data_IF_593354284005
#
_entry.id   IF_593354284005
#
_cell.length_a   1.000
_cell.length_b   1.000
_cell.length_c   1.000
_cell.angle_alpha   90.00
_cell.angle_beta   90.00
_cell.angle_gamma   90.00
#
_symmetry.space_group_name_H-M   'P 1'
#
loop_
_entity.id
_entity.type
_entity.pdbx_description
1 polymer ?
#
# COMPACT_ATOMS: atom_id res chain seq x y z
N UNK A 1 -32.00 4.49 -4.91
CA UNK A 1 -31.19 3.02 -4.50
C UNK A 1 -29.51 2.67 -4.21
N UNK A 2 -29.35 1.93 -3.52
CA UNK A 2 -28.18 1.60 -3.32
C UNK A 2 -27.68 0.59 -4.13
N UNK A 3 -26.53 0.42 -4.84
CA UNK A 3 -25.54 -0.53 -5.45
C UNK A 3 -24.98 -1.37 -4.97
N UNK A 4 -25.35 -2.34 -4.42
CA UNK A 4 -24.25 -3.86 -4.14
C UNK A 4 -23.44 -4.61 -4.78
N UNK A 5 -22.18 -4.42 -4.60
CA UNK A 5 -20.91 -4.97 -5.34
C UNK A 5 -20.69 -6.43 -4.77
N UNK A 6 -20.21 -7.31 -4.93
CA UNK A 6 -19.60 -8.78 -4.18
C UNK A 6 -18.09 -8.33 -4.40
N UNK A 7 -17.36 -9.34 -4.72
CA UNK A 7 -15.71 -9.20 -4.45
C UNK A 7 -15.88 -9.46 -6.35
N UNK A 8 -16.14 -10.47 -6.48
CA UNK A 8 -15.86 -11.18 -8.01
C UNK A 8 -16.25 -9.53 -8.98
N UNK A 9 -17.73 -8.80 -8.09
CA UNK A 9 -17.80 -7.80 -9.59
C UNK A 9 -16.95 -6.85 -9.40
N UNK A 10 -16.67 -6.55 -7.93
CA UNK A 10 -15.22 -5.96 -7.73
C UNK A 10 -14.23 -6.19 -8.63
N UNK A 11 -13.44 -7.28 -8.81
CA UNK A 11 -12.24 -8.02 -9.21
C UNK A 11 -13.09 -8.04 -11.16
N UNK A 12 -13.89 -8.02 -11.47
CA UNK A 12 -13.91 -7.48 -12.83
C UNK A 12 -14.29 -6.07 -13.46
N UNK A 13 -14.18 -5.34 -12.53
CA UNK A 13 -14.18 -3.67 -12.47
C UNK A 13 -12.96 -3.05 -12.39
N UNK A 14 -12.03 -3.34 -11.86
CA UNK A 14 -10.73 -2.48 -10.89
C UNK A 14 -9.64 -4.07 -11.54
N UNK A 15 -9.20 -3.22 -12.41
CA UNK A 15 -7.13 -3.57 -12.75
C UNK A 15 -6.70 -2.89 -11.80
N UNK A 16 -5.36 -3.83 -11.87
CA UNK A 16 -3.97 -2.20 -11.27
C UNK A 16 -4.18 -1.11 -11.88
N UNK A 17 -4.10 -0.90 -12.73
CA UNK A 17 -3.86 0.40 -13.70
C UNK A 17 -5.01 1.35 -13.08
N UNK A 18 -6.13 1.22 -13.08
CA UNK A 18 -7.31 1.89 -12.66
C UNK A 18 -6.58 1.77 -11.22
N UNK A 19 -6.37 1.23 -10.49
CA UNK A 19 -6.39 1.32 -8.87
C UNK A 19 -5.33 2.72 -8.55
N UNK A 20 -4.14 2.42 -9.96
CA UNK A 20 -3.06 3.54 -9.68
C UNK A 20 -3.43 5.10 -9.65
N UNK A 21 -4.13 5.18 -11.01
CA UNK A 21 -5.07 6.39 -11.31
C UNK A 21 -5.99 6.31 -10.37
N UNK A 22 -6.92 6.08 -9.65
CA UNK A 22 -7.33 6.61 -8.19
C UNK A 22 -6.44 6.59 -7.42
N UNK A 23 -5.74 6.47 -6.86
CA UNK A 23 -4.67 6.43 -5.74
C UNK A 23 -3.64 7.33 -5.77
N UNK A 24 -3.22 7.82 -7.58
CA UNK A 24 -2.57 8.76 -7.49
C UNK A 24 -3.19 10.13 -7.53
N UNK A 25 -5.01 10.27 -8.32
CA UNK A 25 -5.57 11.31 -7.84
C UNK A 25 -5.72 11.49 -6.66
N UNK A 26 -5.84 10.78 -5.48
CA UNK A 26 -6.07 10.90 -4.29
C UNK A 26 -5.08 11.83 -3.59
N UNK A 27 -3.84 10.99 -4.06
CA UNK A 27 -2.60 11.89 -3.17
C UNK A 27 -2.64 13.17 -3.72
N UNK A 28 -2.88 13.26 -5.23
CA UNK A 28 -2.64 15.26 -5.55
C UNK A 28 -3.88 15.65 -4.59
N UNK A 29 -4.97 15.45 -4.88
CA UNK A 29 -6.16 16.18 -4.08
C UNK A 29 -5.81 16.05 -2.28
N UNK A 30 -5.03 15.45 -1.76
CA UNK A 30 -4.73 15.66 -0.73
C UNK A 30 -3.84 16.64 -0.15
N UNK A 31 -2.65 16.54 -1.01
CA UNK A 31 -1.60 17.65 -1.25
C UNK A 31 -2.12 19.06 -1.75
N UNK A 32 -3.23 19.31 -2.37
CA UNK A 32 -4.23 20.88 -2.74
C UNK A 32 -5.16 20.71 -1.72
N UNK A 33 -5.09 20.32 -0.54
CA UNK A 33 -6.16 20.44 0.25
C UNK A 33 -7.30 20.08 0.30
N UNK A 34 -7.82 19.44 -0.57
CA UNK A 34 -8.98 18.92 -1.13
C UNK A 34 -9.81 17.70 -0.91
N UNK A 35 -9.53 17.92 0.41
CA UNK A 35 -10.23 16.40 1.00
C UNK A 35 -10.67 16.71 2.55
N UNK A 36 -11.10 15.72 3.34
CA UNK A 36 -11.34 15.66 4.80
C UNK A 36 -11.01 13.97 5.12
N UNK A 37 -10.37 13.63 5.90
CA UNK A 37 -9.81 12.38 6.73
C UNK A 37 -9.65 13.11 8.33
N UNK A 38 -10.47 12.54 8.51
CA UNK A 38 -10.15 12.32 10.15
C UNK A 38 -9.51 11.05 10.42
N UNK A 39 -9.28 11.25 12.00
CA UNK A 39 -8.46 10.01 11.83
C UNK A 39 -9.06 8.63 11.83
N UNK A 40 -8.54 7.33 12.01
CA UNK A 40 -9.09 6.41 12.38
C UNK A 40 -9.41 6.14 13.30
N UNK A 41 -10.67 5.18 13.48
CA UNK A 41 -11.40 4.82 14.44
C UNK A 41 -10.98 3.40 15.12
N UNK A 42 -10.32 3.09 15.61
CA UNK A 42 -10.58 1.87 16.29
C UNK A 42 -11.24 0.83 17.84
N UNK A 43 -11.81 -0.20 17.23
CA UNK A 43 -11.96 -0.90 18.20
C UNK A 43 -11.41 -2.17 18.32
N UNK A 44 -10.74 -2.94 19.42
CA UNK A 44 -9.50 -3.71 19.52
C UNK A 44 -11.10 -4.67 20.64
N UNK A 45 -10.31 -6.06 19.36
CA UNK A 45 -11.53 -7.50 20.03
C UNK A 45 -9.78 -8.01 20.82
N UNK A 46 -9.80 -7.80 21.97
CA UNK A 46 -8.57 -8.64 22.53
C UNK A 46 -8.54 -9.82 22.83
N UNK A 47 -9.57 -10.40 23.07
CA UNK A 47 -9.97 -11.95 23.27
C UNK A 47 -9.91 -12.79 22.05
N UNK A 48 -10.26 -12.35 20.85
CA UNK A 48 -10.05 -12.52 19.56
C UNK A 48 -9.08 -12.37 18.54
N UNK A 49 -7.73 -11.94 19.00
CA UNK A 49 -6.55 -10.87 18.48
C UNK A 49 -6.88 -10.15 17.48
N UNK A 50 -8.24 -9.53 17.50
CA UNK A 50 -8.60 -8.93 16.21
C UNK A 50 -8.63 -7.41 16.51
N UNK A 51 -8.79 -6.68 15.35
CA UNK A 51 -8.98 -4.86 15.30
C UNK A 51 -10.22 -5.34 14.08
N UNK A 52 -11.16 -3.96 14.08
CA UNK A 52 -11.57 -3.41 13.47
C UNK A 52 -11.46 -1.54 13.80
N UNK A 53 -11.60 -1.14 12.15
CA UNK A 53 -10.82 -0.27 12.06
C UNK A 53 -11.67 0.75 11.08
N UNK A 54 -12.42 1.81 11.23
CA UNK A 54 -12.88 2.45 10.42
C UNK A 54 -12.36 3.93 9.69
N UNK A 55 -12.57 4.01 8.78
CA UNK A 55 -11.66 4.89 8.06
C UNK A 55 -12.48 5.95 6.77
N UNK A 56 -13.30 7.09 7.72
CA UNK A 56 -13.64 7.95 6.88
C UNK A 56 -13.14 8.75 5.47
N UNK A 57 -13.32 8.84 4.58
CA UNK A 57 -12.68 10.54 3.99
C UNK A 57 -13.91 10.91 2.68
N UNK A 58 -13.68 12.03 2.29
CA UNK A 58 -14.39 12.53 1.64
C UNK A 58 -13.42 13.48 0.65
N UNK A 59 -13.18 13.03 -0.69
CA UNK A 59 -12.54 13.82 -1.74
C UNK A 59 -13.44 14.85 -2.73
N UNK A 60 -13.24 16.57 -2.29
CA UNK A 60 -14.30 17.48 -3.07
C UNK A 60 -14.53 17.31 -4.24
N UNK A 61 -12.99 17.20 -4.85
CA UNK A 61 -13.42 17.16 -6.80
C UNK A 61 -14.20 16.27 -7.70
N UNK A 62 -13.88 14.94 -6.70
CA UNK A 62 -14.67 13.61 -6.76
C UNK A 62 -16.06 13.58 -6.53
N UNK A 63 -16.77 14.54 -5.66
CA UNK A 63 -17.60 14.63 -4.99
C UNK A 63 -18.04 12.71 -4.08
N UNK A 64 -16.31 12.28 -3.29
CA UNK A 64 -16.90 10.97 -3.27
C UNK A 64 -16.45 10.20 -2.16
N UNK A 65 -17.62 10.87 -0.80
CA UNK A 65 -17.62 10.35 -0.46
C UNK A 65 -17.71 9.01 0.53
N UNK A 66 -17.06 8.50 1.69
CA UNK A 66 -17.06 7.06 1.91
C UNK A 66 -16.94 6.74 2.82
N UNK A 67 -17.18 5.19 3.61
CA UNK A 67 -16.00 5.05 4.80
C UNK A 67 -16.01 3.34 4.33
N UNK A 68 -14.92 3.16 4.90
CA UNK A 68 -14.15 1.91 4.97
C UNK A 68 -13.82 1.14 6.13
N UNK A 69 -14.76 -0.23 6.22
CA UNK A 69 -15.01 -1.01 7.81
C UNK A 69 -14.55 -2.03 7.68
N UNK A 70 -12.84 -2.23 8.07
CA UNK A 70 -11.73 -3.38 7.59
C UNK A 70 -12.18 -3.88 9.33
N UNK A 71 -11.62 -5.13 9.40
CA UNK A 71 -11.12 -6.13 9.97
C UNK A 71 -9.52 -6.69 9.85
N UNK A 72 -9.02 -6.76 10.97
CA UNK A 72 -7.92 -7.83 11.18
C UNK A 72 -7.93 -8.96 12.40
N UNK A 73 -7.96 -9.64 11.55
CA UNK A 73 -7.57 -10.90 12.53
C UNK A 73 -6.64 -11.95 12.10
N UNK A 74 -5.33 -11.67 12.66
CA UNK A 74 -4.18 -12.67 11.89
C UNK A 74 -4.62 -14.03 11.98
N UNK A 75 -5.25 -14.35 13.13
CA UNK A 75 -5.76 -15.74 13.26
C UNK A 75 -6.45 -16.48 12.45
N UNK A 76 -7.33 -15.87 11.39
CA UNK A 76 -8.23 -16.34 10.84
C UNK A 76 -7.50 -17.18 9.58
N UNK A 77 -6.80 -17.21 9.19
CA UNK A 77 -6.33 -17.99 7.88
C UNK A 77 -6.32 -19.79 8.17
N UNK A 78 -5.46 -19.81 9.57
CA UNK A 78 -5.68 -20.89 10.31
C UNK A 78 -6.46 -20.97 11.02
N UNK A 79 -7.15 -20.48 11.54
CA UNK A 79 -8.47 -21.07 12.43
C UNK A 79 -9.76 -21.26 11.70
N UNK A 80 -9.84 -20.40 10.86
CA UNK A 80 -11.59 -20.11 10.24
C UNK A 80 -11.28 -20.56 8.78
N UNK A 81 -9.93 -20.20 8.35
CA UNK A 81 -9.94 -20.77 6.53
C UNK A 81 -10.64 -19.19 5.89
N UNK A 82 -10.43 -17.98 6.77
CA UNK A 82 -11.29 -16.74 6.42
C UNK A 82 -9.82 -15.87 6.07
N UNK A 83 -10.02 -15.04 5.05
CA UNK A 83 -8.81 -14.18 4.92
C UNK A 83 -8.12 -13.31 6.45
N UNK A 84 -6.93 -12.72 6.48
CA UNK A 84 -6.46 -12.01 7.86
C UNK A 84 -7.59 -10.76 8.13
N UNK A 85 -7.16 -9.98 6.69
CA UNK A 85 -7.94 -9.01 6.28
C UNK A 85 -9.76 -9.25 5.64
N UNK A 86 -10.50 -8.31 5.99
CA UNK A 86 -12.04 -8.35 5.39
C UNK A 86 -12.11 -6.97 5.52
N UNK A 87 -12.88 -6.11 4.40
CA UNK A 87 -13.03 -5.20 4.79
C UNK A 87 -15.02 -5.15 3.68
N UNK A 88 -15.38 -4.28 3.62
CA UNK A 88 -16.37 -3.54 3.48
C UNK A 88 -16.13 -2.03 3.40
N UNK A 89 -16.61 -1.25 1.79
CA UNK A 89 -17.01 0.26 1.43
C UNK A 89 -18.18 0.63 1.38
N UNK A 90 -18.56 1.58 2.19
CA UNK A 90 -19.83 2.34 1.58
C UNK A 90 -19.21 3.95 1.44
N UNK A 91 -19.90 3.84 0.20
CA UNK A 91 -20.06 4.93 -0.16
C UNK A 91 -21.42 5.88 -0.42
N UNK A 92 -21.58 7.55 -0.46
CA UNK A 92 -22.57 8.11 -0.09
C UNK A 92 -22.56 9.48 -0.95
N UNK A 93 -23.80 9.59 -1.05
CA UNK A 93 -23.52 11.30 -1.98
C UNK A 93 -23.63 12.44 -1.03
N UNK A 94 -22.74 13.16 -1.39
CA UNK A 94 -22.50 14.11 -0.01
C UNK A 94 -23.59 15.49 -0.19
N UNK A 95 -23.98 15.58 -1.12
CA UNK A 95 -25.59 16.54 -1.52
C UNK A 95 -26.64 15.91 -0.49
N UNK A 96 -26.82 14.59 -0.44
CA UNK A 96 -28.37 14.14 -0.08
C UNK A 96 -27.81 13.04 0.99
N UNK A 97 -26.82 12.70 1.24
CA UNK A 97 -26.47 11.75 2.28
C UNK A 97 -27.19 9.98 2.18
N UNK A 98 -27.43 9.92 1.03
CA UNK A 98 -28.05 8.90 0.50
C UNK A 98 -27.07 7.43 0.08
N UNK A 99 -26.97 6.47 0.76
CA UNK A 99 -26.02 5.61 -0.03
C UNK A 99 -26.06 5.14 -1.49
N UNK A 100 -24.90 5.55 -2.49
CA UNK A 100 -24.93 5.50 -3.32
C UNK A 100 -24.35 3.90 -3.71
N UNK A 101 -23.62 3.08 -2.73
CA UNK A 101 -22.87 2.15 -2.83
C UNK A 101 -22.31 1.28 -1.73
N UNK A 102 -22.70 -0.13 -1.51
CA UNK A 102 -21.69 -1.15 -0.49
C UNK A 102 -21.05 -2.11 -1.48
N UNK A 103 -19.79 -2.15 -1.37
CA UNK A 103 -19.25 -3.36 -2.07
C UNK A 103 -18.22 -4.13 -0.90
N UNK A 104 -17.79 -4.73 -1.92
CA UNK A 104 -16.31 -5.47 -1.15
C UNK A 104 -15.31 -4.63 -1.19
N UNK A 105 -14.57 -4.46 0.31
CA UNK A 105 -13.48 -3.52 0.23
C UNK A 105 -11.74 -4.38 0.40
N UNK A 106 -11.62 -5.26 -0.15
CA UNK A 106 -11.12 -6.37 0.74
C UNK A 106 -10.28 -6.64 -0.71
N UNK A 107 -10.76 -6.80 -1.93
CA UNK A 107 -9.88 -6.67 -2.98
C UNK A 107 -9.59 -5.32 -3.43
N UNK A 108 -10.08 -4.44 -3.04
CA UNK A 108 -10.28 -2.67 -3.11
C UNK A 108 -8.59 -2.44 -2.14
N UNK A 109 -8.69 -2.93 -1.23
CA UNK A 109 -7.88 -2.59 0.09
C UNK A 109 -6.45 -2.97 -0.39
N UNK A 110 -6.40 -4.56 -1.77
CA UNK A 110 -4.96 -4.85 -2.02
C UNK A 110 -4.64 -4.14 -2.56
N UNK A 111 -5.56 -3.84 -3.67
CA UNK A 111 -5.30 -3.04 -4.96
C UNK A 111 -4.61 -2.03 -4.91
N UNK A 112 -5.78 -1.13 -4.34
CA UNK A 112 -4.85 0.34 -3.69
C UNK A 112 -3.64 0.53 -2.63
N UNK A 113 -3.10 -0.52 -2.18
CA UNK A 113 -2.33 -0.82 -1.58
C UNK A 113 -1.10 -1.07 -2.20
N UNK A 114 -0.88 -1.73 -3.31
CA UNK A 114 -0.52 -2.04 -4.29
C UNK A 114 0.15 -0.51 -5.41
N UNK A 115 -0.83 -0.27 -5.86
CA UNK A 115 -1.29 1.29 -6.20
C UNK A 115 -0.21 2.66 -5.55
N UNK A 116 -0.33 2.51 -4.37
CA UNK A 116 0.31 3.12 -3.42
C UNK A 116 1.87 3.34 -3.61
N UNK A 117 2.27 1.83 -3.48
CA UNK A 117 3.90 1.41 -3.93
C UNK A 117 4.19 1.77 -5.30
N UNK A 118 3.10 1.71 -5.85
CA UNK A 118 3.27 1.80 -7.38
C UNK A 118 3.72 3.22 -8.10
N UNK A 119 2.36 4.34 -7.57
CA UNK A 119 2.64 5.83 -7.13
C UNK A 119 3.54 6.02 -6.79
N UNK A 120 4.62 5.58 -5.62
CA UNK A 120 5.93 5.94 -4.88
C UNK A 120 7.00 5.43 -5.95
N UNK A 121 6.89 3.99 -6.24
CA UNK A 121 7.89 3.85 -7.95
C UNK A 121 7.97 4.54 -8.51
N UNK A 122 7.05 5.01 -9.66
CA UNK A 122 6.91 5.70 -10.60
C UNK A 122 7.51 7.28 -10.31
N UNK A 123 7.47 7.93 -9.42
CA UNK A 123 8.10 9.18 -8.83
C UNK A 123 9.50 9.17 -8.30
N UNK A 124 10.03 7.87 -7.38
CA UNK A 124 10.98 7.61 -6.93
C UNK A 124 12.32 6.33 -7.01
N UNK A 125 11.50 5.87 -7.85
CA UNK A 125 12.50 4.71 -8.65
C UNK A 125 13.11 5.14 -9.47
N UNK A 126 14.40 4.49 -10.08
CA UNK A 126 15.01 5.12 -11.71
C UNK A 126 14.27 4.48 -12.63
N UNK A 127 14.00 5.12 -13.74
CA UNK A 127 13.11 4.84 -14.58
C UNK A 127 13.43 3.41 -15.32
N UNK A 128 14.57 3.14 -15.37
CA UNK A 128 15.16 1.93 -15.93
C UNK A 128 15.40 0.43 -15.17
N UNK A 129 14.45 0.93 -13.53
CA UNK A 129 14.00 -0.10 -12.69
C UNK A 129 13.76 -1.30 -13.47
N UNK A 130 14.42 -2.49 -13.45
CA UNK A 130 14.33 -3.70 -13.91
C UNK A 130 13.79 -4.80 -12.94
N UNK A 131 14.62 -4.77 -11.85
CA UNK A 131 15.17 -5.73 -10.42
C UNK A 131 13.95 -5.51 -9.40
N UNK A 132 13.55 -6.50 -8.77
CA UNK A 132 12.34 -5.86 -7.82
C UNK A 132 12.65 -6.98 -6.37
N UNK A 133 12.91 -6.78 -5.31
CA UNK A 133 13.20 -7.56 -4.51
C UNK A 133 11.56 -7.18 -3.44
N UNK A 134 10.76 -8.44 -3.43
CA UNK A 134 9.54 -8.64 -2.57
C UNK A 134 10.11 -9.05 -1.26
N UNK A 135 9.80 -8.90 -0.08
CA UNK A 135 9.68 -9.15 1.22
C UNK A 135 8.91 -9.38 1.99
N UNK A 136 7.94 -10.58 1.77
CA UNK A 136 6.57 -11.00 2.07
C UNK A 136 5.73 -11.12 0.87
N UNK A 137 5.64 -12.28 0.59
CA UNK A 137 5.08 -13.72 -0.13
C UNK A 137 3.40 -13.34 -0.08
N UNK A 138 2.41 -12.47 0.67
CA UNK A 138 1.42 -12.44 1.32
C UNK A 138 0.21 -11.70 -0.21
N UNK A 139 -0.78 -11.41 0.48
CA UNK A 139 -1.79 -10.41 -0.41
C UNK A 139 -0.58 -9.44 -0.93
N UNK A 140 0.24 -8.60 0.10
CA UNK A 140 0.07 -7.23 -0.38
C UNK A 140 1.48 -7.19 -1.33
N UNK A 141 2.24 -8.58 -1.25
CA UNK A 141 3.59 -9.27 -1.89
C UNK A 141 2.95 -8.76 -3.50
N UNK A 142 2.24 -9.39 -3.59
CA UNK A 142 1.26 -10.08 -4.93
C UNK A 142 0.78 -8.57 -5.94
N UNK A 143 0.16 -7.73 -4.93
CA UNK A 143 -0.22 -6.43 -5.19
C UNK A 143 0.62 -5.59 -5.74
N UNK A 144 1.75 -5.74 -4.96
CA UNK A 144 2.71 -4.70 -4.94
C UNK A 144 3.52 -5.29 -6.82
N UNK A 145 4.03 -6.12 -6.24
CA UNK A 145 4.57 -6.65 -7.59
C UNK A 145 3.67 -5.98 -8.88
N UNK A 146 2.53 -6.44 -9.13
CA UNK A 146 1.48 -5.78 -9.64
C UNK A 146 2.04 -4.68 -10.35
N UNK A 147 1.55 -3.76 -8.89
CA UNK A 147 1.64 -2.35 -9.29
C UNK A 147 3.04 -1.95 -9.93
N UNK A 148 4.01 -2.73 -9.26
CA UNK A 148 5.90 -1.69 -9.97
C UNK A 148 5.21 -2.32 -11.84
N UNK A 149 5.26 -3.49 -11.97
CA UNK A 149 4.76 -4.14 -13.16
C UNK A 149 4.72 -2.97 -14.17
N UNK A 150 3.29 -2.11 -13.81
CA UNK A 150 2.83 -1.37 -14.60
C UNK A 150 3.37 0.14 -14.41
N UNK A 151 4.56 0.18 -13.69
CA UNK A 151 4.86 1.71 -13.79
C UNK A 151 6.37 1.24 -14.43
N UNK A 152 6.93 0.10 -14.55
CA UNK A 152 8.51 -0.02 -14.37
C UNK A 152 8.76 -1.11 -15.78
N UNK A 153 9.71 -1.09 -16.15
CA UNK A 153 9.69 -2.23 -17.22
C UNK A 153 10.59 -3.47 -15.78
N UNK A 154 10.15 -3.70 -15.21
CA UNK A 154 10.55 -5.08 -14.30
C UNK A 154 10.84 -6.34 -15.48
N UNK A 155 11.78 -7.19 -15.16
CA UNK A 155 11.95 -8.30 -15.68
C UNK A 155 12.21 -9.00 -14.70
N UNK A 156 12.66 -8.86 -13.83
CA UNK A 156 12.98 -10.14 -12.47
C UNK A 156 13.09 -9.52 -11.01
N UNK A 157 12.28 -10.54 -9.98
CA UNK A 157 12.01 -10.67 -9.11
C UNK A 157 12.49 -11.61 -8.21
N UNK A 158 13.09 -10.89 -7.25
CA UNK A 158 13.60 -11.95 -5.97
C UNK A 158 12.62 -12.00 -4.99
N UNK A 159 11.98 -13.01 -4.26
CA UNK A 159 11.27 -13.11 -3.35
C UNK A 159 11.57 -13.97 -2.19
N UNK A 160 11.28 -13.21 -0.82
CA UNK A 160 11.29 -14.20 0.56
C UNK A 160 10.45 -13.47 1.41
N UNK A 161 10.07 -15.07 2.03
CA UNK A 161 9.21 -15.06 3.30
C UNK A 161 9.60 -16.29 4.14
N UNK A 162 9.55 -15.85 5.53
CA UNK A 162 9.47 -17.17 6.24
C UNK A 162 9.62 -18.39 6.41
N UNK A 163 8.22 -18.53 5.33
CA UNK A 163 7.45 -19.46 5.50
C UNK A 163 7.84 -20.23 3.29
N UNK A 164 8.63 -21.07 3.81
CA UNK A 164 8.95 -21.55 2.10
C UNK A 164 7.64 -21.94 1.36
N UNK A 165 6.60 -22.48 1.62
CA UNK A 165 5.75 -22.69 1.26
C UNK A 165 4.98 -21.45 0.43
N UNK A 166 4.79 -20.61 1.28
CA UNK A 166 4.32 -19.18 0.28
C UNK A 166 5.28 -18.83 -0.65
N UNK A 167 6.56 -19.03 -0.25
CA UNK A 167 7.96 -18.36 -1.48
C UNK A 167 7.32 -19.36 -3.10
N UNK A 168 7.45 -20.62 -2.77
CA UNK A 168 6.89 -21.73 -3.87
C UNK A 168 5.29 -21.14 -4.05
N UNK A 169 4.62 -21.15 -3.80
CA UNK A 169 3.19 -20.80 -4.42
C UNK A 169 3.21 -19.19 -5.01
N UNK A 170 3.58 -18.37 -4.35
CA UNK A 170 4.04 -16.62 -5.00
C UNK A 170 4.89 -17.10 -6.17
N UNK A 171 5.91 -17.53 -6.55
CA UNK A 171 6.82 -17.69 -7.48
C UNK A 171 5.40 -18.42 -8.69
N UNK A 172 4.65 -19.79 -8.59
CA UNK A 172 4.14 -20.33 -8.92
C UNK A 172 2.94 -19.39 -9.99
N UNK A 173 2.45 -18.55 -8.66
CA UNK A 173 1.46 -17.85 -9.32
C UNK A 173 1.64 -16.55 -10.09
N UNK A 174 2.75 -15.83 -9.46
CA UNK A 174 3.35 -14.72 -9.97
C UNK A 174 4.04 -14.53 -11.33
N UNK A 175 4.72 -15.71 -11.58
CA UNK A 175 4.93 -16.10 -12.97
C UNK A 175 4.05 -15.74 -13.98
N UNK A 176 2.93 -16.66 -13.61
CA UNK A 176 2.35 -16.33 -14.77
C UNK A 176 1.23 -15.24 -14.86
N UNK A 177 0.79 -14.91 -13.78
CA UNK A 177 0.36 -13.69 -14.22
C UNK A 177 0.82 -12.34 -14.55
N UNK A 178 2.52 -12.01 -14.28
CA UNK A 178 3.13 -10.99 -14.20
C UNK A 178 4.12 -11.17 -15.69
N UNK A 179 4.30 -12.37 -16.38
CA UNK A 179 5.30 -13.05 -17.35
C UNK A 179 6.86 -12.31 -17.04
N UNK A 180 6.87 -12.28 -16.02
CA UNK A 180 8.20 -12.12 -15.49
C UNK A 180 9.35 -13.20 -15.13
N UNK A 181 10.50 -13.01 -15.33
CA UNK A 181 11.16 -13.98 -14.31
C UNK A 181 11.09 -13.92 -12.24
N UNK A 182 11.02 -14.60 -11.73
CA UNK A 182 10.79 -14.58 -10.18
C UNK A 182 11.14 -15.79 -9.77
N UNK A 183 12.13 -15.91 -8.99
CA UNK A 183 12.81 -16.02 -7.89
C UNK A 183 13.19 -16.11 -6.69
N UNK A 184 12.76 -17.77 -5.93
CA UNK A 184 12.95 -18.08 -4.40
C UNK A 184 14.27 -17.73 -3.37
N UNK A 185 14.79 -16.66 -2.94
CA UNK A 185 15.71 -16.16 -2.38
C UNK A 185 15.60 -16.94 -0.74
N UNK A 186 16.74 -17.40 -0.39
CA UNK A 186 16.93 -17.65 0.80
C UNK A 186 17.49 -17.38 1.95
N UNK A 187 17.22 -15.97 1.96
CA UNK A 187 17.29 -14.86 2.67
C UNK A 187 16.95 -13.63 1.97
N UNK A 188 17.00 -12.15 3.34
CA UNK A 188 16.77 -11.28 2.98
C UNK A 188 17.73 -10.46 2.51
N UNK A 189 18.96 -10.72 2.82
CA UNK A 189 20.28 -10.02 1.68
C UNK A 189 20.30 -10.85 0.74
N UNK A 190 20.00 -12.12 0.59
CA UNK A 190 20.13 -12.90 -1.04
C UNK A 190 18.91 -12.04 -1.86
N UNK A 191 17.67 -11.51 -1.07
CA UNK A 191 17.06 -10.63 -2.13
C UNK A 191 16.81 -9.75 -2.54
N UNK A 192 17.31 -8.63 -1.67
CA UNK A 192 17.74 -7.53 -2.28
C UNK A 192 19.10 -6.80 -2.94
N UNK A 193 19.94 -8.16 -2.87
CA UNK A 193 21.14 -7.95 -3.25
C UNK A 193 20.72 -7.18 -4.71
N UNK A 194 21.50 -6.51 -5.28
CA UNK A 194 21.77 -6.22 -6.62
C UNK A 194 20.21 -5.16 -7.17
N UNK A 195 18.90 -5.44 -6.25
CA UNK A 195 17.45 -5.24 -6.70
C UNK A 195 17.47 -3.25 -6.93
N UNK A 196 17.14 -2.77 -7.63
CA UNK A 196 16.86 -1.40 -8.19
C UNK A 196 15.38 -0.89 -7.39
N UNK A 197 14.03 -1.74 -6.99
CA UNK A 197 13.30 -1.50 -5.94
C UNK A 197 13.30 -2.58 -4.87
N UNK A 198 13.48 -2.17 -3.75
CA UNK A 198 13.00 -3.38 -2.47
C UNK A 198 11.53 -2.87 -1.73
N UNK A 199 10.65 -4.04 -2.04
CA UNK A 199 9.31 -3.95 -1.13
C UNK A 199 9.42 -4.78 0.17
N UNK A 200 8.83 -4.34 1.28
CA UNK A 200 8.60 -4.90 2.53
C UNK A 200 7.37 -4.55 2.79
N UNK A 201 6.91 -5.98 3.56
CA UNK A 201 5.61 -6.21 3.33
C UNK A 201 4.72 -7.41 3.95
N UNK A 202 5.28 -7.46 5.65
CA UNK A 202 5.36 -8.24 6.29
C UNK A 202 5.08 -7.62 8.08
N UNK A 203 4.58 -8.81 7.97
CA UNK A 203 3.99 -8.41 9.76
C UNK A 203 5.07 -8.65 11.03
N UNK A 204 5.94 -8.80 10.68
CA UNK A 204 7.43 -8.21 11.25
C UNK A 204 7.24 -7.26 12.29
N UNK A 205 7.80 -7.63 14.08
CA UNK A 205 8.01 -6.89 15.03
C UNK A 205 9.01 -6.44 15.22
N UNK A 206 10.10 -7.44 14.52
CA UNK A 206 11.73 -7.19 14.34
C UNK A 206 12.10 -6.78 13.27
N UNK A 207 13.12 -5.56 13.03
CA UNK A 207 13.56 -4.89 12.03
C UNK A 207 14.17 -6.30 11.24
N UNK A 208 14.27 -6.32 10.00
CA UNK A 208 15.08 -7.29 9.20
C UNK A 208 16.31 -6.49 8.04
N UNK A 209 15.81 -5.57 7.55
CA UNK A 209 16.20 -4.64 6.27
C UNK A 209 16.96 -3.94 7.15
N UNK A 210 18.60 -3.71 7.05
CA UNK A 210 19.38 -2.51 7.56
C UNK A 210 20.11 -1.76 5.90
N UNK A 211 20.76 -0.66 6.90
CA UNK A 211 20.97 0.27 5.87
C UNK A 211 22.20 -0.48 5.03
N UNK A 212 22.98 -0.80 5.36
CA UNK A 212 24.34 -1.82 4.80
C UNK A 212 23.54 -2.88 3.62
N UNK A 213 22.76 -3.18 3.47
CA UNK A 213 22.25 -3.82 2.14
C UNK A 213 21.82 -3.43 1.43
N UNK A 214 21.94 -2.13 1.48
CA UNK A 214 21.81 -0.80 0.77
C UNK A 214 22.33 -0.62 -0.56
N UNK A 215 22.17 -0.97 -1.74
CA UNK A 215 23.00 0.64 -3.03
C UNK A 215 22.62 1.13 -3.28
N UNK A 216 23.32 2.26 -3.58
CA UNK A 216 22.83 3.31 -4.55
C UNK A 216 22.09 3.34 -5.24
N UNK A 217 20.92 4.12 -5.43
CA UNK A 217 20.14 4.48 -6.69
C UNK A 217 18.81 3.22 -6.06
N UNK A 218 18.81 2.62 -4.88
CA UNK A 218 17.88 2.10 -4.86
C UNK A 218 16.75 2.45 -4.27
N UNK A 219 15.47 2.24 -4.56
CA UNK A 219 14.14 2.64 -4.10
C UNK A 219 13.52 1.52 -2.94
N UNK A 220 12.75 2.12 -1.95
CA UNK A 220 12.30 1.26 -0.55
C UNK A 220 11.16 1.55 -0.71
N UNK A 221 9.94 0.72 -0.61
CA UNK A 221 8.57 0.78 -0.46
C UNK A 221 7.91 0.11 0.77
N UNK A 222 8.11 0.43 2.05
CA UNK A 222 8.04 -0.17 3.06
C UNK A 222 6.58 0.17 3.42
N UNK A 223 5.66 -1.23 3.52
CA UNK A 223 4.22 -1.20 3.01
C UNK A 223 3.96 -1.64 4.53
N UNK A 224 4.57 -3.17 4.97
CA UNK A 224 3.86 -4.15 6.50
C UNK A 224 3.83 -3.26 7.48
N UNK A 225 4.53 -2.46 8.35
CA UNK A 225 5.08 -1.73 9.15
C UNK A 225 3.70 -1.04 9.57
N UNK A 226 2.27 -0.96 9.90
CA UNK A 226 1.46 0.08 9.87
C UNK A 226 0.45 0.24 11.44
N UNK A 227 1.58 -0.59 12.03
CA UNK A 227 1.29 0.07 13.57
C UNK A 227 2.00 -0.02 14.33
N UNK A 228 2.60 0.36 15.77
CA UNK A 228 3.94 0.97 16.49
C UNK A 228 4.23 -0.38 16.93
N UNK A 229 3.31 -1.78 16.91
CA UNK A 229 4.18 -3.02 17.22
C UNK A 229 5.10 -3.50 16.17
N UNK A 230 4.40 -3.29 14.69
CA UNK A 230 5.35 -3.72 13.58
C UNK A 230 6.88 -2.47 13.08
N UNK A 231 7.70 -3.66 12.82
CA UNK A 231 9.00 -3.01 12.59
C UNK A 231 9.37 -4.26 11.41
N UNK A 232 9.95 -3.34 10.44
CA UNK A 232 10.43 -3.93 9.52
C UNK A 232 11.69 -3.52 9.21
N UNK A 233 12.37 -2.26 9.29
CA UNK A 233 13.44 -1.74 8.59
C UNK A 233 14.11 -1.27 10.05
N UNK A 234 15.33 -1.48 9.86
CA UNK A 234 16.35 -1.25 11.28
C UNK A 234 16.78 0.63 11.14
N UNK A 235 16.79 1.27 11.91
CA UNK A 235 17.17 2.87 12.00
C UNK A 235 18.17 3.27 10.93
N UNK A 236 18.97 2.68 10.43
CA UNK A 236 20.31 2.48 9.14
C UNK A 236 19.65 2.63 8.25
N UNK A 237 18.39 1.97 7.93
CA UNK A 237 17.78 2.69 6.14
C UNK A 237 17.46 4.05 6.47
N UNK A 238 16.75 4.38 7.51
CA UNK A 238 16.68 5.98 7.62
C UNK A 238 17.37 7.21 7.58
N UNK A 239 18.64 6.54 8.55
CA UNK A 239 19.68 7.36 8.20
C UNK A 239 20.57 7.46 6.96
N UNK A 240 20.48 6.30 6.47
CA UNK A 240 20.93 6.26 4.50
C UNK A 240 20.16 6.93 3.72
N UNK A 241 18.72 6.85 3.76
CA UNK A 241 17.94 7.29 2.91
C UNK A 241 18.29 8.72 2.50
N UNK A 242 18.35 9.22 1.38
CA UNK A 242 18.94 10.35 0.70
C UNK A 242 17.14 11.29 0.54
N UNK A 243 16.25 10.56 0.62
CA UNK A 243 14.72 10.80 0.41
C UNK A 243 13.64 10.04 1.40
N UNK A 244 12.96 10.88 2.31
CA UNK A 244 12.30 9.64 2.99
C UNK A 244 10.91 10.54 2.47
N UNK A 245 9.99 10.03 2.03
CA UNK A 245 8.42 10.40 1.75
C UNK A 245 7.40 9.57 2.43
N UNK A 246 6.70 10.13 2.83
CA UNK A 246 5.49 9.07 3.78
C UNK A 246 4.02 9.57 2.78
N UNK A 247 3.02 8.54 3.12
CA UNK A 247 2.39 8.86 2.66
C UNK A 247 1.06 9.67 3.59
N UNK A 248 1.34 10.28 4.40
CA UNK A 248 0.72 11.09 5.77
C UNK A 248 1.82 10.56 7.26
N UNK A 249 2.52 12.24 7.66
CA UNK A 249 3.31 12.36 8.41
C UNK A 249 2.71 12.08 9.96
N UNK A 250 1.14 12.57 10.16
CA UNK A 250 1.03 12.15 11.50
C UNK A 250 0.57 10.50 11.47
N UNK A 251 0.07 9.60 10.60
CA UNK A 251 0.02 8.36 10.75
C UNK A 251 1.69 7.46 10.15
N UNK A 252 2.49 8.44 9.83
CA UNK A 252 3.92 7.77 9.88
C UNK A 252 4.56 7.81 10.98
N UNK A 253 4.41 8.82 11.70
CA UNK A 253 5.16 8.73 12.56
C UNK A 253 4.65 8.10 14.26
N UNK A 254 3.98 7.35 14.09
CA UNK A 254 3.17 6.76 14.97
C UNK A 254 3.16 5.32 14.57
N UNK A 255 3.55 4.64 13.56
CA UNK A 255 4.28 3.34 13.29
C UNK A 255 5.76 2.97 13.74
N UNK A 256 5.55 1.08 14.07
CA UNK A 256 7.41 1.15 14.79
C UNK A 256 8.66 1.64 13.45
N UNK A 257 8.35 1.75 12.50
CA UNK A 257 9.58 1.82 11.46
C UNK A 257 10.47 3.45 11.60
N UNK A 258 9.54 4.32 12.35
CA UNK A 258 9.85 5.87 12.37
C UNK A 258 9.48 5.98 13.75
N UNK A 259 8.09 5.96 14.55
CA UNK A 259 8.09 6.00 16.33
C UNK A 259 9.23 5.41 16.94
N UNK A 260 10.17 4.48 16.67
CA UNK A 260 11.63 4.03 17.53
C UNK A 260 12.45 4.82 17.33
N UNK A 261 12.94 5.17 15.89
CA UNK A 261 14.10 5.70 15.13
C UNK A 261 13.94 7.61 16.08
N UNK A 262 12.76 7.83 15.85
CA UNK A 262 12.31 9.29 16.66
C UNK A 262 12.38 9.15 17.67
N UNK A 263 11.95 8.45 18.79
CA UNK A 263 12.33 8.21 20.14
C UNK A 263 13.49 8.32 20.87
N UNK A 264 14.76 7.86 20.07
CA UNK A 264 15.88 7.24 19.64
C UNK A 264 16.65 8.94 19.86
N UNK A 265 16.01 9.41 18.42
CA UNK A 265 16.33 11.18 18.32
C UNK A 265 17.56 10.39 17.34
N UNK A 266 17.63 9.13 16.14
CA UNK A 266 18.00 9.17 15.34
C UNK A 266 17.52 9.92 14.37
N UNK A 267 16.26 10.13 14.36
CA UNK A 267 15.68 11.03 12.96
C UNK A 267 15.04 11.88 13.57
N UNK A 268 14.14 12.94 12.64
CA UNK A 268 13.33 14.25 13.01
C UNK A 268 12.10 14.19 12.44
N UNK A 269 11.55 14.58 12.75
CA UNK A 269 10.14 14.82 12.31
C UNK A 269 10.31 15.55 10.60
N UNK A 270 11.54 16.64 10.77
CA UNK A 270 11.63 17.52 9.60
C UNK A 270 13.12 16.88 8.88
N UNK A 271 13.16 15.32 8.80
CA UNK A 271 14.32 14.69 7.86
C UNK A 271 13.69 13.66 6.80
N UNK A 272 11.79 13.87 6.94
CA UNK A 272 10.64 13.76 6.16
C UNK A 272 10.71 14.53 5.04
N UNK A 273 11.39 14.39 3.93
CA UNK A 273 11.32 15.29 2.70
C UNK A 273 10.28 15.72 2.71
N UNK A 274 8.81 14.61 1.97
CA UNK A 274 7.63 15.13 1.92
C UNK A 274 6.57 14.07 1.77
N UNK A 275 5.63 14.37 1.99
CA UNK A 275 4.19 13.37 1.67
C UNK A 275 4.59 13.11 0.46
N UNK A 276 3.69 11.96 0.09
CA UNK A 276 3.75 11.66 -1.27
C UNK A 276 2.62 12.74 -1.99
N UNK A 277 1.88 13.17 -1.56
CA UNK A 277 0.85 14.01 -2.51
C UNK A 277 1.37 15.10 -2.78
N UNK A 278 2.71 15.44 -2.34
CA UNK A 278 3.43 16.98 -2.51
C UNK A 278 3.86 16.77 -3.58
N UNK A 279 4.57 15.16 -4.06
CA UNK A 279 5.17 14.98 -5.62
C UNK A 279 4.52 14.84 -6.74
N UNK A 280 3.36 13.97 -5.92
CA UNK A 280 2.40 13.86 -7.02
C UNK A 280 1.38 15.22 -7.53
N UNK A 281 1.78 15.88 -6.77
CA UNK A 281 1.38 17.39 -7.37
C UNK A 281 2.01 18.66 -7.92
N UNK A 282 3.56 18.08 -7.80
CA UNK A 282 4.22 18.49 -8.56
C UNK A 282 4.95 20.08 -7.63
N UNK A 283 4.97 19.89 -6.74
CA UNK A 283 4.86 20.93 -5.21
C UNK A 283 6.55 20.56 -4.76
N UNK A 284 7.28 19.28 -5.23
CA UNK A 284 8.32 18.64 -4.62
C UNK A 284 8.54 17.76 -5.77
N UNK A 285 10.27 17.81 -6.12
CA UNK A 285 10.52 16.75 -6.61
C UNK A 285 10.62 15.69 -6.25
N UNK A 286 10.26 14.57 -7.32
CA UNK A 286 10.99 12.36 -7.06
C UNK A 286 12.23 12.85 -6.87
N UNK A 287 12.38 11.64 -7.43
CA UNK A 287 13.61 11.53 -7.94
C UNK A 287 14.69 12.34 -8.78
N UNK A 288 16.12 12.85 -8.48
CA UNK A 288 16.95 13.76 -8.64
C UNK A 288 18.10 13.32 -9.25
N UNK A 289 18.39 12.10 -8.82
CA UNK A 289 19.65 11.67 -9.28
C UNK A 289 19.32 10.14 -8.99
N UNK A 290 20.47 9.35 -10.46
CA UNK A 290 20.55 7.94 -10.46
C UNK A 290 20.89 7.58 -9.04
N UNK A 291 22.08 8.28 -8.37
CA UNK A 291 22.37 7.38 -7.23
C UNK A 291 21.81 7.14 -5.93
N UNK A 292 20.60 8.52 -5.66
CA UNK A 292 19.31 8.49 -4.32
C UNK A 292 18.81 7.47 -4.24
N UNK A 293 19.56 6.97 -2.93
CA UNK A 293 18.11 5.88 -1.80
C UNK A 293 17.01 6.84 -1.36
N UNK A 294 15.87 5.97 -1.59
CA UNK A 294 15.01 6.91 -1.89
C UNK A 294 13.66 5.58 -0.79
N UNK A 295 13.70 6.16 0.01
CA UNK A 295 12.22 5.65 0.94
C UNK A 295 10.99 5.93 0.84
N UNK A 296 9.93 5.44 0.80
CA UNK A 296 8.62 5.66 0.57
C UNK A 296 8.04 4.45 1.88
N UNK A 297 7.41 5.20 2.92
CA UNK A 297 6.51 4.62 4.28
C UNK A 297 5.33 5.12 3.65
N UNK A 298 4.59 3.65 3.72
CA UNK A 298 2.74 3.75 3.36
C UNK A 298 2.57 3.20 4.92
N UNK A 299 1.08 3.89 5.33
CA UNK A 299 0.15 3.24 6.13
C UNK A 299 -0.62 2.69 5.84
N UNK A 300 -1.28 3.33 4.66
CA UNK A 300 -2.73 3.52 4.23
C UNK A 300 -3.33 4.65 3.88
N UNK A 301 -4.04 4.80 3.71
CA UNK A 301 -5.28 6.15 3.98
C UNK A 301 -6.73 5.66 3.23
N UNK A 302 -7.35 6.31 3.75
CA UNK A 302 -9.48 6.25 3.63
C UNK A 302 -9.81 6.92 2.56
N UNK A 303 -9.12 8.17 2.39
CA UNK A 303 -8.63 8.51 0.65
C UNK A 303 -8.36 7.27 -0.39
N UNK A 304 -7.38 6.69 -0.06
CA UNK A 304 -7.55 5.76 -1.69
C UNK A 304 -7.80 4.61 -1.77
N UNK A 305 -8.80 3.92 -0.28
CA UNK A 305 -9.75 3.45 -0.61
C UNK A 305 -11.14 3.59 -1.07
N UNK A 306 -11.89 4.94 -0.42
CA UNK A 306 -12.68 6.26 -1.11
C UNK A 306 -12.76 6.31 -2.42
N UNK A 307 -11.68 6.89 -2.76
CA UNK A 307 -11.27 7.05 -4.00
C UNK A 307 -11.27 6.01 -5.38
N UNK A 308 -10.90 5.14 -4.52
CA UNK A 308 -10.78 3.75 -5.54
C UNK A 308 -12.04 2.72 -5.97
N UNK A 309 -12.70 2.99 -4.70
CA UNK A 309 -14.11 2.57 -4.51
C UNK A 309 -15.36 2.91 -5.59
N UNK A 310 -14.86 5.12 -5.55
CA UNK A 310 -15.68 5.91 -6.31
C UNK A 310 -15.40 5.11 -7.72
N UNK A 311 -14.38 4.85 -8.04
CA UNK A 311 -13.72 4.21 -9.43
C UNK A 311 -14.34 3.22 -9.92
N UNK A 312 -14.72 1.98 -8.80
CA UNK A 312 -15.39 1.13 -9.48
C UNK A 312 -16.33 1.14 -9.02
N UNK A 313 -17.28 1.82 -8.40
CA UNK A 313 -19.14 2.96 -8.59
C UNK A 313 -18.85 3.04 -10.23
N UNK A 314 -18.42 3.91 -10.67
CA UNK A 314 -18.70 4.39 -11.52
C UNK A 314 -18.75 3.43 -12.92
N UNK A 315 -17.34 2.46 -13.07
CA UNK A 315 -17.46 1.61 -13.54
C UNK A 315 -18.74 0.80 -14.00
N UNK A 316 -18.84 0.10 -12.56
CA UNK A 316 -20.75 -0.39 -12.34
C UNK A 316 -21.63 0.14 -12.96
N UNK A 317 -21.72 1.65 -12.41
CA UNK A 317 -22.84 1.99 -13.24
C UNK A 317 -22.95 2.33 -14.73
N UNK A 318 -21.55 2.62 -15.23
CA UNK A 318 -21.29 2.21 -16.80
C UNK A 318 -21.61 1.31 -17.37
N UNK A 319 -21.26 -0.34 -16.84
CA UNK A 319 -21.32 -1.14 -17.42
C UNK A 319 -22.83 -2.32 -16.86
N UNK A 320 -23.23 -1.66 -15.65
CA UNK A 320 -24.56 -2.33 -15.95
C UNK A 320 -24.35 -3.47 -14.59
N UNK A 321 -23.01 -3.57 -14.13
CA UNK A 321 -22.86 -4.68 -12.75
C UNK A 321 -23.44 -3.99 -11.39
N UNK A 322 -23.17 -5.42 -10.88
CA UNK A 322 -24.24 -4.89 -9.18
C UNK A 322 -25.63 -5.01 -9.19
N UNK A 323 -26.18 -5.20 -8.00
CA UNK A 323 -27.52 -5.46 -7.57
C UNK A 323 -27.90 -4.49 -7.26
N UNK A 324 -28.93 -3.78 -7.42
CA UNK A 324 -29.89 -2.48 -6.43
C UNK A 324 -30.54 -3.26 -5.38
N UNK A 325 -30.52 -2.35 -3.91
CA UNK A 325 -31.47 -2.65 -3.10
C UNK A 325 -31.78 -1.55 -2.10
#
# INVERSE_FOLDING_TARGET
MTLYLTQEEVESLLDMKGAIEAVESAFREMALGNIEMPPRVYLHFEKYNGVLIAMPAYIKPLDAAGLKVVTVHPDNPRKHGLPAVIARIILNDPAKGEPLAIMDGTYITAMRTGAAGAVAAKYLSRKNSRTAAIIGCGVQGRSQLLGLCEVRPIEEAKVYDVVPSARKRYVEEMSGKTGIDIEEAESVEEAVKDADIIVTCTPSQKPFLSGDMLSPGVHISAIGADTAAKRELETSVLTRADKIVVDFKPQAFIVGDFAIPLKEGAIREDDVYAEMGEIVAGLKPGRESEEEITLFKATGLAIQDVGTAYKVYRLARERGVGREI
#
